data_IF_602001160291
#
_entry.id   IF_602001160291
#
_cell.length_a   1.000
_cell.length_b   1.000
_cell.length_c   1.000
_cell.angle_alpha   90.00
_cell.angle_beta   90.00
_cell.angle_gamma   90.00
#
_symmetry.space_group_name_H-M   'P 1'
#
loop_
_entity.id
_entity.type
_entity.pdbx_description
1 polymer ?
#
# COMPACT_ATOMS: atom_id res chain seq x y z
N UNK A 1 -10.93 6.67 -12.83
CA UNK A 1 -10.66 6.32 -11.72
C UNK A 1 -9.27 5.82 -11.18
N UNK A 2 -8.56 5.41 -10.18
CA UNK A 2 -7.68 5.42 -9.97
C UNK A 2 -7.67 3.50 -8.92
N UNK A 3 -7.21 2.93 -9.58
CA UNK A 3 -6.86 1.55 -8.47
C UNK A 3 -5.95 1.71 -7.86
N UNK A 4 -5.63 1.80 -6.39
CA UNK A 4 -5.29 2.88 -5.35
C UNK A 4 -3.56 1.18 -4.74
N UNK A 5 -4.54 0.13 -5.69
CA UNK A 5 -2.92 -1.01 -4.60
C UNK A 5 -3.23 -1.98 -5.58
N UNK A 6 -2.10 -2.61 -7.01
CA UNK A 6 -2.36 -3.55 -7.27
C UNK A 6 -0.65 -3.84 -7.86
N UNK A 7 -0.90 -5.34 -8.16
CA UNK A 7 0.68 -5.95 -8.51
C UNK A 7 0.43 -5.80 -10.35
N UNK A 8 -0.60 -6.02 -11.00
CA UNK A 8 -1.00 -6.09 -12.20
C UNK A 8 -1.78 -4.86 -12.78
N UNK A 9 -1.46 -4.36 -13.83
CA UNK A 9 -2.12 -3.53 -14.26
C UNK A 9 -3.42 -4.11 -15.35
N UNK A 10 -4.55 -3.51 -15.34
CA UNK A 10 -5.57 -3.80 -15.76
C UNK A 10 -6.55 -2.94 -16.32
N UNK A 11 -6.90 -2.82 -17.11
CA UNK A 11 -7.67 -2.34 -17.93
C UNK A 11 -7.14 -0.49 -18.66
N UNK A 12 -7.83 0.15 -18.57
CA UNK A 12 -7.39 1.72 -18.74
C UNK A 12 -7.37 2.61 -17.52
N UNK A 13 -7.81 2.35 -16.77
CA UNK A 13 -7.36 3.11 -14.98
C UNK A 13 -6.48 3.63 -14.94
N UNK A 14 -5.97 4.29 -14.12
CA UNK A 14 -4.46 4.80 -13.55
C UNK A 14 -4.41 3.68 -12.28
N UNK A 15 -3.23 3.30 -12.15
CA UNK A 15 -3.32 2.27 -10.97
C UNK A 15 -1.98 2.47 -10.39
N UNK A 16 -2.13 2.68 -8.84
CA UNK A 16 -1.12 2.68 -7.88
C UNK A 16 -0.23 0.96 -7.81
N UNK A 17 0.99 0.56 -8.92
CA UNK A 17 1.57 -0.53 -8.81
C UNK A 17 2.33 -0.50 -7.85
N UNK A 18 2.68 -2.10 -7.08
CA UNK A 18 3.63 -2.28 -6.59
C UNK A 18 4.49 -3.71 -7.23
N UNK A 19 5.83 -3.72 -7.23
CA UNK A 19 6.64 -4.50 -7.66
C UNK A 19 7.64 -5.12 -6.79
N UNK A 20 8.17 -6.10 -6.66
CA UNK A 20 9.28 -6.41 -5.72
C UNK A 20 10.68 -6.20 -6.37
N UNK A 21 11.83 -6.27 -6.32
CA UNK A 21 12.73 -5.32 -7.06
C UNK A 21 13.44 -6.08 -7.96
N UNK A 22 13.08 -7.41 -7.94
CA UNK A 22 13.17 -8.45 -9.63
C UNK A 22 12.27 -8.33 -10.20
N UNK A 23 11.20 -7.67 -10.09
CA UNK A 23 9.73 -7.85 -11.17
C UNK A 23 10.14 -6.55 -12.04
N UNK A 24 9.56 -6.94 -12.99
CA UNK A 24 9.60 -5.66 -14.12
C UNK A 24 8.50 -4.94 -14.03
N UNK A 25 8.79 -3.63 -15.19
CA UNK A 25 7.61 -2.74 -14.97
C UNK A 25 6.52 -2.98 -16.26
N UNK A 26 6.61 -4.19 -16.75
CA UNK A 26 5.60 -4.48 -17.88
C UNK A 26 4.15 -4.09 -17.35
N UNK A 27 2.97 -3.17 -18.20
CA UNK A 27 2.40 -3.08 -18.44
C UNK A 27 2.22 -1.66 -17.35
N UNK A 28 3.21 -1.33 -16.89
CA UNK A 28 3.13 0.06 -16.01
C UNK A 28 2.97 1.26 -17.48
N UNK A 29 2.62 2.09 -17.65
CA UNK A 29 2.30 3.68 -18.57
C UNK A 29 2.76 4.80 -17.42
N UNK A 30 4.11 4.88 -18.09
CA UNK A 30 4.28 6.17 -17.82
C UNK A 30 3.51 7.35 -17.57
N UNK A 31 3.66 8.08 -17.16
CA UNK A 31 2.60 9.58 -16.75
C UNK A 31 1.14 9.17 -16.38
N UNK A 32 0.88 7.99 -16.31
CA UNK A 32 -0.44 7.54 -15.93
C UNK A 32 -0.35 6.89 -14.60
N UNK A 33 -0.02 5.71 -14.64
CA UNK A 33 0.38 4.63 -13.40
C UNK A 33 1.65 5.44 -12.53
N UNK A 34 1.44 5.22 -11.27
CA UNK A 34 2.67 5.37 -10.11
C UNK A 34 3.44 4.31 -10.09
N UNK A 35 4.57 4.08 -10.15
CA UNK A 35 5.46 2.91 -9.51
C UNK A 35 5.87 2.98 -7.97
N UNK A 36 5.51 1.79 -7.20
CA UNK A 36 6.25 1.34 -5.96
C UNK A 36 6.91 0.46 -6.11
N UNK A 37 7.99 0.28 -5.30
CA UNK A 37 8.81 -0.93 -5.33
C UNK A 37 9.74 -1.18 -3.84
N UNK A 38 9.28 -2.55 -3.72
CA UNK A 38 9.64 -2.90 -2.18
C UNK A 38 9.95 -4.56 -2.17
N UNK A 39 10.71 -5.00 -0.60
CA UNK A 39 10.60 -6.17 -0.34
C UNK A 39 9.26 -6.27 0.80
N UNK A 40 8.60 -7.27 0.45
CA UNK A 40 7.21 -7.61 0.52
C UNK A 40 8.05 -8.42 1.69
N UNK A 41 6.56 -8.66 2.85
CA UNK A 41 7.08 -9.48 4.29
C UNK A 41 7.17 -10.42 4.00
N UNK A 42 6.80 -11.37 3.23
CA UNK A 42 6.46 -12.90 2.80
C UNK A 42 8.16 -13.10 2.40
N UNK A 43 9.04 -11.98 1.57
CA UNK A 43 9.70 -12.73 1.21
C UNK A 43 10.99 -12.94 2.87
N UNK A 44 10.42 -12.66 4.02
CA UNK A 44 11.29 -12.69 4.79
C UNK A 44 10.76 -13.76 5.59
N UNK A 45 10.01 -14.77 4.95
CA UNK A 45 9.33 -15.94 5.96
C UNK A 45 9.86 -16.95 5.52
N UNK A 46 10.67 -17.85 6.87
CA UNK A 46 11.11 -19.08 6.06
C UNK A 46 12.50 -18.74 5.99
N UNK A 47 13.05 -17.89 6.15
CA UNK A 47 14.76 -17.12 6.20
C UNK A 47 15.47 -17.92 7.15
N UNK A 48 16.16 -18.18 7.18
CA UNK A 48 17.08 -19.08 8.56
C UNK A 48 18.36 -18.42 8.69
N UNK A 49 18.95 -18.23 7.62
CA UNK A 49 20.32 -16.84 7.46
C UNK A 49 19.84 -15.36 7.11
N UNK A 50 19.67 -14.96 8.36
CA UNK A 50 19.38 -13.38 8.28
C UNK A 50 20.72 -12.57 7.70
N UNK A 51 21.97 -12.88 7.84
CA UNK A 51 23.10 -12.05 7.65
C UNK A 51 23.16 -12.49 5.81
N UNK A 52 22.81 -13.85 5.08
CA UNK A 52 22.77 -13.90 3.81
C UNK A 52 21.87 -13.04 3.24
N UNK A 53 20.32 -13.13 3.82
CA UNK A 53 19.52 -12.50 3.59
C UNK A 53 19.25 -10.86 3.23
N UNK A 54 20.43 -9.92 4.36
CA UNK A 54 20.54 -8.91 4.47
C UNK A 54 21.78 -8.47 3.29
N UNK A 55 22.77 -8.87 2.91
CA UNK A 55 23.73 -9.21 1.89
C UNK A 55 23.52 -9.27 0.91
N UNK A 56 22.52 -10.64 0.74
CA UNK A 56 22.31 -10.96 -0.83
C UNK A 56 20.96 -10.03 -1.32
N UNK A 57 19.95 -9.75 -0.66
CA UNK A 57 19.02 -9.15 -1.27
C UNK A 57 18.86 -7.36 -0.45
N UNK A 58 18.57 -7.37 0.97
CA UNK A 58 18.66 -6.25 1.25
C UNK A 58 19.37 -4.87 0.97
N UNK A 59 20.70 -5.03 1.09
CA UNK A 59 21.71 -4.02 0.69
C UNK A 59 21.70 -3.85 -0.53
N UNK A 60 21.88 -4.88 -1.54
CA UNK A 60 21.38 -4.21 -2.74
C UNK A 60 20.30 -3.71 -3.63
N UNK A 61 19.19 -4.16 -2.84
CA UNK A 61 18.21 -3.38 -3.25
C UNK A 61 17.66 -2.12 -2.47
N UNK A 62 18.44 -1.79 -1.18
CA UNK A 62 18.64 -0.39 -0.90
C UNK A 62 19.71 0.30 -1.60
N UNK A 63 20.59 -0.11 -2.07
CA UNK A 63 21.68 0.96 -2.94
C UNK A 63 21.05 1.30 -4.15
N UNK A 64 20.55 0.46 -4.97
CA UNK A 64 19.66 0.48 -6.36
C UNK A 64 18.82 1.34 -6.48
N UNK A 65 18.18 1.31 -5.08
CA UNK A 65 16.75 2.15 -4.64
C UNK A 65 17.54 3.63 -4.48
N UNK A 66 18.30 4.03 -3.96
CA UNK A 66 19.37 5.29 -3.63
C UNK A 66 19.47 6.01 -4.84
N UNK A 67 20.25 5.00 -5.86
CA UNK A 67 20.33 5.03 -7.02
C UNK A 67 19.35 5.93 -7.68
N UNK A 68 18.01 5.46 -8.02
CA UNK A 68 17.26 5.56 -8.96
C UNK A 68 16.28 6.41 -8.48
N UNK A 69 16.19 6.51 -7.26
CA UNK A 69 15.38 7.99 -6.45
C UNK A 69 16.58 9.28 -6.71
N UNK A 70 17.61 9.06 -6.33
CA UNK A 70 18.66 10.05 -6.36
C UNK A 70 18.98 10.64 -7.65
N UNK A 71 18.74 10.07 -9.05
CA UNK A 71 18.87 10.22 -9.97
C UNK A 71 17.37 10.73 -10.99
N UNK A 72 16.30 10.39 -10.36
CA UNK A 72 15.25 10.59 -10.66
C UNK A 72 14.73 9.37 -12.31
N UNK A 73 15.16 8.38 -11.87
CA UNK A 73 14.92 6.97 -13.00
C UNK A 73 13.95 5.96 -11.96
N UNK A 74 13.76 6.56 -10.86
CA UNK A 74 13.46 5.99 -9.97
C UNK A 74 11.74 5.51 -9.77
N UNK A 75 11.40 4.31 -9.23
CA UNK A 75 9.72 4.62 -8.85
C UNK A 75 9.09 6.15 -7.67
N UNK A 76 7.79 6.41 -8.05
CA UNK A 76 7.94 7.27 -6.85
C UNK A 76 8.00 7.26 -5.89
N UNK A 77 8.05 5.90 -5.06
CA UNK A 77 7.90 4.99 -3.33
C UNK A 77 8.16 4.31 -3.26
N UNK A 78 8.29 4.07 -2.05
CA UNK A 78 8.74 2.42 -1.52
C UNK A 78 7.29 1.42 -1.10
N UNK A 79 7.15 0.54 -1.55
CA UNK A 79 6.12 -0.33 -1.33
C UNK A 79 6.39 -1.74 -2.39
N UNK A 80 5.41 -2.47 -2.09
CA UNK A 80 4.94 -2.88 -0.58
C UNK A 80 5.69 -3.28 0.24
N UNK A 81 5.98 -2.73 1.46
CA UNK A 81 6.64 -3.49 2.62
C UNK A 81 5.60 -3.06 4.08
N UNK A 82 6.11 -3.74 4.65
CA UNK A 82 5.53 -4.31 6.42
C UNK A 82 5.38 -4.97 6.61
N UNK A 83 4.61 -5.69 7.57
CA UNK A 83 4.35 -6.83 8.32
C UNK A 83 3.44 -7.71 8.36
N UNK A 84 3.47 -9.22 8.54
CA UNK A 84 2.97 -10.09 7.99
C UNK A 84 2.49 -11.18 9.08
N UNK A 85 1.34 -11.73 9.68
CA UNK A 85 1.09 -12.44 10.85
C UNK A 85 0.22 -13.40 10.17
N UNK A 86 0.01 -13.14 8.89
CA UNK A 86 -1.13 -14.23 8.42
C UNK A 86 -0.56 -15.52 8.33
N UNK A 87 0.82 -15.51 7.11
CA UNK A 87 1.18 -16.89 7.20
C UNK A 87 1.89 -17.57 8.12
N UNK A 88 2.71 -16.27 9.10
CA UNK A 88 3.08 -16.69 10.38
C UNK A 88 2.67 -16.25 11.93
N UNK A 89 2.61 -17.19 12.95
CA UNK A 89 1.89 -16.37 14.14
C UNK A 89 2.99 -14.93 14.78
N UNK A 90 4.12 -15.06 13.94
CA UNK A 90 5.02 -14.12 14.95
C UNK A 90 5.78 -13.52 13.54
N UNK A 91 5.75 -12.11 13.90
CA UNK A 91 6.41 -11.42 13.38
C UNK A 91 8.27 -11.36 13.35
N UNK A 92 8.97 -11.79 12.80
CA UNK A 92 10.40 -12.16 12.50
C UNK A 92 11.27 -11.06 12.91
N UNK A 93 12.51 -10.90 13.72
CA UNK A 93 13.24 -10.08 13.69
C UNK A 93 13.69 -9.18 12.29
N UNK A 94 14.26 -10.02 11.14
CA UNK A 94 14.39 -9.83 10.42
C UNK A 94 13.26 -8.97 9.11
N UNK A 95 11.81 -9.68 9.65
CA UNK A 95 11.28 -8.86 8.85
C UNK A 95 11.01 -7.26 9.19
N UNK A 96 11.19 -7.68 10.71
CA UNK A 96 11.28 -6.12 11.65
C UNK A 96 12.22 -4.91 10.82
N UNK A 97 13.04 -5.70 10.44
CA UNK A 97 14.31 -4.79 10.22
C UNK A 97 14.67 -4.60 8.70
N UNK A 98 13.95 -5.70 7.71
CA UNK A 98 13.67 -5.09 6.40
C UNK A 98 12.53 -4.21 6.23
N UNK A 99 11.47 -3.92 6.88
CA UNK A 99 10.93 -2.83 7.14
C UNK A 99 11.09 -2.04 7.53
N UNK A 100 12.22 -1.48 8.39
CA UNK A 100 12.43 -0.59 9.09
C UNK A 100 13.92 -0.24 8.16
N UNK A 101 14.68 -0.25 7.02
CA UNK A 101 15.45 -0.11 6.58
C UNK A 101 14.50 0.78 5.42
N UNK A 102 13.72 0.19 4.60
CA UNK A 102 12.42 0.42 3.72
C UNK A 102 12.19 1.64 4.45
N UNK A 103 11.24 1.70 5.26
CA UNK A 103 11.16 3.13 6.28
C UNK A 103 11.98 4.50 5.95
N UNK A 104 13.53 4.22 6.80
CA UNK A 104 14.45 5.06 6.68
C UNK A 104 14.93 5.55 5.35
N UNK A 105 15.33 4.43 4.44
CA UNK A 105 15.04 4.45 3.06
C UNK A 105 14.25 5.71 2.66
N UNK A 106 12.61 5.69 2.41
CA UNK A 106 11.53 6.43 2.51
C UNK A 106 11.71 7.90 2.89
N UNK A 107 12.31 7.89 4.30
CA UNK A 107 12.10 8.87 4.76
C UNK A 107 13.70 9.78 4.18
N UNK A 108 14.71 9.28 3.90
CA UNK A 108 16.13 9.88 3.39
C UNK A 108 15.60 10.64 2.22
N UNK A 109 15.05 9.74 1.12
CA UNK A 109 14.27 10.54 -0.22
C UNK A 109 12.97 11.02 0.02
N UNK A 110 12.36 11.58 1.07
CA UNK A 110 11.04 12.24 1.04
C UNK A 110 9.97 11.63 0.42
N UNK A 111 9.92 10.04 0.19
CA UNK A 111 9.16 9.80 -1.00
C UNK A 111 7.87 9.16 -0.62
N UNK A 112 6.70 8.71 -0.61
CA UNK A 112 5.86 8.09 -0.09
C UNK A 112 5.54 6.46 -0.53
N UNK A 113 4.98 6.02 0.49
CA UNK A 113 5.08 4.36 1.36
C UNK A 113 3.48 3.49 0.86
N UNK A 114 3.60 2.11 0.59
CA UNK A 114 2.43 1.34 0.62
C UNK A 114 2.92 0.64 1.20
N UNK A 115 1.58 0.56 2.37
CA UNK A 115 1.78 -0.53 3.61
C UNK A 115 1.21 -1.73 3.62
N UNK A 116 1.68 -3.24 3.91
CA UNK A 116 1.01 -4.19 3.69
C UNK A 116 1.02 -4.73 5.38
N UNK A 117 -0.02 -5.09 6.17
CA UNK A 117 -0.68 -5.17 7.78
C UNK A 117 -1.24 -6.28 7.76
N UNK A 118 -1.05 -7.44 7.61
CA UNK A 118 -1.90 -8.49 7.71
C UNK A 118 -2.07 -9.23 8.88
N UNK A 119 -2.88 -8.85 9.92
CA UNK A 119 -2.93 -9.16 11.61
C UNK A 119 -2.27 -8.60 12.14
N UNK A 120 -1.77 -7.60 12.00
CA UNK A 120 -0.52 -6.67 12.76
C UNK A 120 -0.62 -5.35 12.08
N UNK A 121 -2.05 -4.41 11.81
CA UNK A 121 -1.91 -3.04 11.87
C UNK A 121 -1.34 -2.09 12.53
N UNK A 122 -1.83 -2.39 14.11
CA UNK A 122 -1.57 -1.68 15.23
C UNK A 122 0.15 -1.83 15.54
N UNK A 123 0.61 -2.66 14.98
CA UNK A 123 2.75 -3.38 15.05
C UNK A 123 2.91 -1.75 13.87
N UNK A 124 2.12 -2.46 12.64
CA UNK A 124 2.33 -1.41 11.55
C UNK A 124 2.79 0.03 11.51
N UNK A 125 1.25 0.45 12.05
CA UNK A 125 1.20 2.29 12.58
C UNK A 125 2.03 2.62 13.61
N UNK A 126 2.43 1.25 14.48
CA UNK A 126 3.58 1.95 15.67
C UNK A 126 4.81 2.22 15.36
N UNK A 127 5.21 1.35 14.35
CA UNK A 127 6.59 1.73 13.31
C UNK A 127 6.65 2.72 12.61
N UNK A 128 5.51 3.02 11.95
CA UNK A 128 5.35 3.73 11.37
C UNK A 128 5.48 5.66 12.12
N UNK A 129 5.05 5.81 13.26
CA UNK A 129 5.11 7.06 13.87
C UNK A 129 6.33 7.93 14.29
N UNK A 130 7.61 7.13 14.18
CA UNK A 130 8.42 7.95 14.11
C UNK A 130 9.01 8.23 12.91
N UNK A 131 8.58 8.39 11.66
CA UNK A 131 8.61 8.95 10.43
C UNK A 131 7.33 10.24 10.45
N UNK A 132 6.59 9.84 10.98
CA UNK A 132 5.67 11.32 10.81
C UNK A 132 6.45 12.79 10.60
N UNK A 133 5.96 12.87 9.29
CA UNK A 133 6.23 14.42 9.00
C UNK A 133 8.01 14.29 8.50
N UNK A 134 8.38 12.82 8.23
CA UNK A 134 9.01 12.77 7.22
C UNK A 134 9.45 11.81 6.30
N UNK A 135 8.10 11.04 6.08
CA UNK A 135 7.63 10.43 5.32
C UNK A 135 6.31 11.32 4.52
N UNK A 136 6.47 11.81 3.28
CA UNK A 136 4.99 12.61 3.26
C UNK A 136 3.73 11.93 3.22
N UNK A 137 3.73 10.84 2.54
CA UNK A 137 2.67 9.92 3.10
C UNK A 137 2.59 8.40 3.05
N UNK A 138 1.55 7.96 3.68
CA UNK A 138 1.28 6.64 4.20
C UNK A 138 0.08 5.95 3.38
N UNK A 139 0.27 4.91 2.46
CA UNK A 139 -0.70 4.42 2.18
C UNK A 139 -1.13 2.87 2.71
N UNK A 140 -2.39 2.74 3.67
CA UNK A 140 -2.50 1.22 4.37
C UNK A 140 -3.77 1.02 3.61
N UNK A 141 -2.80 -0.11 2.40
CA UNK A 141 -3.12 -0.94 1.72
C UNK A 141 -4.08 -2.27 2.22
N UNK A 142 -5.84 -2.64 1.84
CA UNK A 142 -6.53 -3.66 2.42
C UNK A 142 -6.57 -3.26 4.01
N UNK A 143 -6.82 -1.83 4.35
CA UNK A 143 -6.69 -1.90 6.27
C UNK A 143 -7.76 -2.72 6.74
N UNK A 144 -8.30 -3.46 7.37
CA UNK A 144 -9.16 -4.23 7.93
C UNK A 144 -9.66 -4.11 9.31
N UNK A 145 -8.94 -3.16 9.96
CA UNK A 145 -9.11 -3.34 11.98
C UNK A 145 -9.88 -2.13 12.41
N UNK A 146 -10.39 -1.94 13.34
CA UNK A 146 -11.21 -1.33 13.96
C UNK A 146 -10.96 -0.35 13.35
N UNK A 147 -11.69 1.13 13.93
CA UNK A 147 -11.64 2.61 13.17
C UNK A 147 -10.89 2.70 15.14
N UNK A 148 -10.18 2.64 15.54
CA UNK A 148 -9.49 3.37 17.05
C UNK A 148 -7.91 3.11 16.59
N UNK A 149 -7.26 2.66 15.48
CA UNK A 149 -5.90 3.22 14.54
C UNK A 149 -6.43 4.51 13.61
N UNK A 150 -7.35 4.99 13.26
CA UNK A 150 -7.69 5.94 12.37
C UNK A 150 -7.20 7.35 12.48
N UNK A 151 -6.89 7.91 13.97
CA UNK A 151 -6.49 8.94 14.63
C UNK A 151 -4.91 8.62 14.27
N UNK A 152 -4.38 7.81 14.55
CA UNK A 152 -2.88 7.46 14.38
C UNK A 152 -2.49 7.69 13.07
N UNK A 153 -3.53 6.60 12.15
CA UNK A 153 -3.04 7.05 10.39
C UNK A 153 -3.59 8.44 10.23
N UNK A 154 -4.46 9.03 10.22
CA UNK A 154 -4.72 10.70 10.12
C UNK A 154 -3.20 11.36 10.55
N UNK A 155 -2.73 11.44 11.69
CA UNK A 155 -1.49 11.85 12.07
C UNK A 155 -0.03 11.34 11.30
N UNK A 156 -0.01 10.49 10.41
CA UNK A 156 1.01 9.94 9.88
C UNK A 156 1.19 10.78 8.41
N UNK A 157 -0.42 11.51 8.19
CA UNK A 157 -0.65 11.78 6.70
C UNK A 157 -1.11 10.52 6.09
N UNK A 158 -2.02 9.74 6.48
CA UNK A 158 -2.48 8.37 5.87
C UNK A 158 -3.75 8.31 5.50
N UNK A 159 -3.60 7.63 4.29
CA UNK A 159 -4.53 7.37 3.18
C UNK A 159 -5.04 5.36 3.42
N UNK A 160 -5.99 5.25 3.06
CA UNK A 160 -7.01 3.81 3.42
C UNK A 160 -7.41 3.25 2.44
N UNK A 161 -6.53 2.52 1.67
CA UNK A 161 -7.57 1.74 0.66
C UNK A 161 -8.19 0.47 1.21
N UNK A 162 -9.27 0.57 0.02
CA UNK A 162 -10.62 -0.30 0.57
C UNK A 162 -10.65 -1.72 -0.05
N UNK A 163 -10.50 -2.48 -0.40
CA UNK A 163 -10.59 -3.71 -1.63
C UNK A 163 -11.46 -4.74 -1.18
N UNK A 164 -11.83 -5.92 -2.61
CA UNK A 164 -12.77 -6.32 -2.35
C UNK A 164 -13.33 -6.89 -1.26
N UNK A 165 -12.76 -7.42 -0.23
CA UNK A 165 -13.32 -7.60 0.85
C UNK A 165 -15.27 -6.74 1.36
N UNK A 166 -15.11 -5.31 0.58
CA UNK A 166 -16.08 -5.19 1.04
C UNK A 166 -17.39 -5.36 0.52
N UNK A 167 -17.16 -6.44 -0.34
CA UNK A 167 -18.27 -6.95 -0.99
C UNK A 167 -19.03 -7.93 -0.42
N UNK A 168 -18.43 -8.19 0.17
CA UNK A 168 -18.89 -9.84 1.32
C UNK A 168 -19.95 -8.84 1.93
N UNK A 169 -21.15 -9.73 2.28
CA UNK A 169 -22.44 -9.12 2.76
C UNK A 169 -22.08 -9.46 4.45
N UNK A 170 -21.10 -10.02 4.85
CA UNK A 170 -20.97 -10.42 6.16
C UNK A 170 -19.95 -9.99 7.27
N UNK A 171 -19.12 -9.11 5.83
CA UNK A 171 -18.32 -8.07 6.66
C UNK A 171 -18.67 -7.20 7.30
N UNK A 172 -19.63 -7.11 8.31
CA UNK A 172 -20.12 -6.03 8.87
C UNK A 172 -19.31 -4.97 9.71
N UNK A 173 -18.37 -5.42 10.00
CA UNK A 173 -17.40 -5.08 11.12
C UNK A 173 -16.31 -3.93 9.76
N UNK A 174 -15.95 -4.53 8.35
CA UNK A 174 -15.32 -3.99 7.67
C UNK A 174 -16.20 -2.11 7.10
N UNK A 175 -17.13 -2.72 6.53
CA UNK A 175 -18.43 -1.68 6.35
C UNK A 175 -18.49 -0.43 7.38
N UNK A 176 -18.43 -0.91 8.63
CA UNK A 176 -18.58 0.13 9.69
C UNK A 176 -16.91 1.06 9.57
N UNK A 177 -15.82 0.00 9.43
CA UNK A 177 -14.79 0.99 9.37
C UNK A 177 -15.16 1.86 7.92
N UNK A 178 -14.96 0.94 6.82
CA UNK A 178 -15.24 1.99 5.87
C UNK A 178 -16.02 3.49 6.03
N UNK A 179 -17.05 3.00 6.76
CA UNK A 179 -18.26 4.59 7.29
C UNK A 179 -17.44 5.61 7.94
N UNK A 180 -16.02 4.86 8.67
CA UNK A 180 -15.50 6.31 9.48
C UNK A 180 -14.28 6.38 9.36
N UNK A 181 -13.72 6.16 8.11
CA UNK A 181 -12.67 6.72 7.10
C UNK A 181 -12.93 8.06 6.68
N UNK A 182 -11.68 9.22 6.56
CA UNK A 182 -12.55 9.91 6.05
C UNK A 182 -12.58 10.74 4.40
N UNK A 183 -13.05 10.91 3.66
CA UNK A 183 -13.38 10.92 2.29
C UNK A 183 -11.74 10.97 1.50
N UNK A 184 -11.23 12.28 2.28
CA UNK A 184 -9.90 12.86 1.99
C UNK A 184 -8.79 11.89 2.11
N UNK A 185 -9.15 10.91 2.79
CA UNK A 185 -8.02 9.67 2.73
C UNK A 185 -8.55 8.29 2.80
N UNK A 186 -10.19 8.19 1.92
CA UNK A 186 -10.34 7.15 1.76
C UNK A 186 -10.10 7.00 0.13
N UNK A 187 -9.46 5.64 -0.65
CA UNK A 187 -9.25 5.14 -1.83
C UNK A 187 -9.70 3.84 -1.99
N UNK A 188 -10.21 3.28 -3.08
CA UNK A 188 -10.25 1.88 -3.48
C UNK A 188 -9.17 1.15 -3.82
N UNK A 189 -9.24 0.13 -4.17
CA UNK A 189 -8.15 -1.39 -4.39
C UNK A 189 -9.20 -2.22 -5.11
N UNK A 190 -8.04 -2.88 -5.86
CA UNK A 190 -8.37 -4.01 -6.30
C UNK A 190 -7.84 -5.51 -5.70
N UNK A 191 -6.60 -5.26 -5.14
CA UNK A 191 -5.17 -5.99 -4.90
C UNK A 191 -4.86 -6.96 -5.80
N UNK A 192 -4.79 -6.58 -7.26
CA UNK A 192 -5.15 -7.39 -8.34
C UNK A 192 -3.46 -8.01 -8.55
N UNK A 193 -3.40 -9.09 -8.77
CA UNK A 193 -1.95 -9.54 -8.79
C UNK A 193 -1.79 -11.17 -10.52
N UNK A 194 -0.97 -11.37 -10.93
CA UNK A 194 -1.28 -12.54 -11.87
C UNK A 194 -1.79 -13.83 -11.42
N UNK A 195 -1.83 -13.86 -10.14
CA UNK A 195 -2.78 -15.16 -10.25
C UNK A 195 -3.97 -14.82 -10.01
N UNK A 196 -4.18 -13.98 -9.85
CA UNK A 196 -5.90 -13.42 -9.79
C UNK A 196 -6.65 -12.23 -10.32
N UNK A 197 -5.97 -12.13 -11.06
CA UNK A 197 -6.42 -10.91 -11.80
C UNK A 197 -7.74 -10.88 -12.72
N UNK A 198 -8.10 -12.06 -13.09
CA UNK A 198 -9.22 -12.80 -13.90
C UNK A 198 -10.68 -12.87 -12.83
N UNK A 199 -10.06 -12.99 -11.75
CA UNK A 199 -10.88 -13.68 -10.73
C UNK A 199 -11.36 -12.30 -9.51
N UNK A 200 -10.39 -11.58 -9.12
CA UNK A 200 -11.17 -9.77 -8.60
C UNK A 200 -11.62 -9.12 -9.33
N UNK A 201 -12.73 -8.41 -8.49
CA UNK A 201 -13.61 -8.18 -9.02
C UNK A 201 -12.60 -6.19 -9.86
N UNK A 202 -13.47 -5.75 -10.82
CA UNK A 202 -13.53 -4.57 -11.34
C UNK A 202 -13.23 -3.36 -10.31
N UNK A 203 -12.65 -2.70 -10.66
CA UNK A 203 -12.28 -1.42 -9.49
C UNK A 203 -13.43 -0.45 -9.02
N UNK A 204 -14.37 -0.84 -10.38
CA UNK A 204 -15.98 0.23 -10.44
C UNK A 204 -17.11 -0.74 -9.32
N UNK A 205 -16.72 -1.89 -9.56
CA UNK A 205 -17.43 -3.06 -8.78
C UNK A 205 -17.24 -2.61 -6.98
N UNK A 206 -15.68 -2.18 -6.72
CA UNK A 206 -15.87 -2.10 -5.00
C UNK A 206 -15.81 -0.79 -4.56
N UNK A 207 -16.19 0.58 -5.77
CA UNK A 207 -16.44 1.50 -5.44
C UNK A 207 -17.84 2.03 -5.68
N UNK A 208 -18.76 1.47 -6.32
CA UNK A 208 -19.88 0.71 -6.37
C UNK A 208 -20.32 0.37 -4.76
N UNK A 209 -20.04 -0.62 -4.37
CA UNK A 209 -20.08 -0.47 -2.91
C UNK A 209 -19.62 0.14 -1.99
N UNK A 210 -18.68 0.82 -2.03
CA UNK A 210 -18.15 2.03 -1.20
C UNK A 210 -18.91 3.01 -1.00
N UNK A 211 -19.47 3.43 -2.09
CA UNK A 211 -20.31 4.22 -2.35
C UNK A 211 -21.87 3.86 -1.21
N UNK A 212 -22.15 3.04 -1.96
CA UNK A 212 -23.87 2.25 -1.25
C UNK A 212 -23.23 2.41 0.64
N UNK A 213 -22.32 2.14 0.77
CA UNK A 213 -21.29 1.48 2.34
C UNK A 213 -22.19 3.05 2.58
N UNK A 214 -20.90 3.80 2.11
CA UNK A 214 -20.98 5.53 1.99
C UNK A 214 -22.06 6.45 2.52
N UNK A 215 -23.55 6.01 1.63
CA UNK A 215 -24.63 6.65 1.19
C UNK A 215 -24.36 7.87 0.35
N UNK A 216 -23.17 7.61 -0.64
CA UNK A 216 -23.04 9.13 -1.26
C UNK A 216 -23.35 8.46 -2.66
N UNK A 217 -24.15 9.25 -3.54
CA UNK A 217 -24.34 8.65 -4.78
C UNK A 217 -22.56 8.76 -5.75
N UNK A 218 -22.12 7.43 -6.03
CA UNK A 218 -21.23 6.57 -7.33
C UNK A 218 -20.82 8.26 -8.10
N UNK A 219 -21.09 8.88 -8.32
CA UNK A 219 -20.62 9.62 -9.51
C UNK A 219 -20.03 11.28 -8.72
N UNK A 220 -20.74 11.33 -7.63
CA UNK A 220 -19.98 12.54 -6.26
C UNK A 220 -18.82 11.52 -5.47
N UNK A 221 -18.49 10.26 -5.17
CA UNK A 221 -17.88 9.78 -5.28
C UNK A 221 -16.48 9.43 -5.66
N UNK A 222 -16.54 9.21 -6.95
CA UNK A 222 -15.35 9.12 -8.09
C UNK A 222 -14.79 10.36 -7.80
N UNK A 223 -14.88 11.49 -8.51
CA UNK A 223 -13.83 12.45 -8.85
C UNK A 223 -13.41 12.65 -6.97
N UNK A 224 -13.90 12.01 -5.73
CA UNK A 224 -13.62 12.53 -4.37
C UNK A 224 -12.09 11.46 -4.63
N UNK A 225 -12.58 10.12 -4.79
CA UNK A 225 -11.94 9.26 -4.85
C UNK A 225 -10.09 9.46 -5.55
N UNK A 226 -10.03 9.92 -7.01
CA UNK A 226 -8.92 10.18 -7.83
C UNK A 226 -8.15 11.58 -7.22
N UNK A 227 -9.10 12.35 -6.65
CA UNK A 227 -8.71 13.69 -6.12
C UNK A 227 -7.79 13.14 -4.93
N UNK A 228 -8.38 12.15 -3.86
CA UNK A 228 -7.81 11.55 -3.05
C UNK A 228 -6.72 10.50 -3.25
N UNK A 229 -6.27 10.13 -4.45
CA UNK A 229 -5.22 9.35 -5.14
C UNK A 229 -4.07 10.08 -5.79
N UNK A 230 -4.69 11.40 -6.37
CA UNK A 230 -3.96 12.60 -7.00
C UNK A 230 -3.11 13.21 -5.59
N UNK A 231 -3.67 13.41 -4.54
CA UNK A 231 -2.97 14.12 -3.23
C UNK A 231 -2.04 13.42 -2.83
N UNK A 232 -2.21 11.82 -2.78
CA UNK A 232 -1.18 11.02 -1.95
C UNK A 232 -0.12 10.59 -2.96
N UNK A 233 -0.19 10.83 -4.64
CA UNK A 233 1.12 10.75 -5.49
C UNK A 233 1.94 12.31 -5.07
N UNK A 234 0.93 13.62 -5.05
CA UNK A 234 1.67 14.66 -5.40
C UNK A 234 2.28 15.29 -4.41
N UNK A 235 2.41 14.80 -3.28
CA UNK A 235 2.52 14.84 -1.62
C UNK A 235 5.03 14.55 -2.15
N UNK A 236 4.99 14.71 -2.84
CA UNK A 236 6.39 14.86 -3.34
C UNK A 236 7.02 16.36 -3.16
#
# INVERSE_FOLDING_TARGET
>A
MTDAHCHVVRGGERHLVCRAPEEGTEGVVPGRDALFVGIHPWQAIGVSDADCFRAERLNPFLDEMRQRLADGSGPLGVGEIGLDRLKERTISPLMREIFAAQLDLAAEFVCPVVLHGAKCWGEVVRACLPYAGRIPAFLFHGFSRSGGLLPDIVRLNGFISVGPAVLNDHAVNYRELVKSIPLDRLLVETDATEENAQEVPQIEEVALKVAEVRGVPFEELVPILDRTAETFVERM
#
